data_IF_355429849932
#
_entry.id   IF_355429849932
#
_cell.length_a   1.000
_cell.length_b   1.000
_cell.length_c   1.000
_cell.angle_alpha   90.00
_cell.angle_beta   90.00
_cell.angle_gamma   90.00
#
_symmetry.space_group_name_H-M   'P 1'
#
loop_
_entity.id
_entity.type
_entity.pdbx_description
1 polymer ?
#
# COMPACT_ATOMS: atom_id res chain seq x y z
N UNK A 1 11.89 -4.40 -14.91
CA UNK A 1 11.67 -2.78 -15.28
C UNK A 1 11.97 -2.63 -13.53
N UNK A 2 12.40 -0.81 -13.30
CA UNK A 2 12.52 -0.31 -12.41
C UNK A 2 11.30 0.56 -11.75
N UNK A 3 10.59 0.56 -10.94
CA UNK A 3 9.21 0.90 -10.74
C UNK A 3 9.14 1.89 -9.74
N UNK A 4 8.87 3.00 -9.62
CA UNK A 4 7.71 3.42 -8.21
C UNK A 4 6.79 3.83 -8.22
N UNK A 5 6.18 3.42 -6.84
CA UNK A 5 4.54 3.71 -6.69
C UNK A 5 4.03 4.68 -5.47
N UNK A 6 3.59 5.71 -6.38
CA UNK A 6 2.99 6.41 -5.42
C UNK A 6 1.16 6.47 -5.05
N UNK A 7 1.04 6.52 -3.41
CA UNK A 7 -0.12 6.07 -2.91
C UNK A 7 -0.84 7.34 -2.27
N UNK A 8 -2.19 8.07 -2.58
CA UNK A 8 -2.65 9.18 -2.28
C UNK A 8 -3.74 9.14 -1.58
N UNK A 9 -4.33 8.19 -1.33
CA UNK A 9 -5.81 7.97 -0.85
C UNK A 9 -5.57 7.25 0.64
N UNK A 10 -5.75 7.62 1.87
CA UNK A 10 -5.84 6.93 3.40
C UNK A 10 -6.61 5.89 3.23
N UNK A 11 -6.43 5.38 3.94
CA UNK A 11 -6.83 3.44 4.82
C UNK A 11 -8.16 3.68 4.98
N UNK A 12 -9.20 2.69 4.05
CA UNK A 12 -10.10 2.22 4.17
C UNK A 12 -11.29 3.56 3.04
N UNK A 13 -10.54 4.30 2.35
CA UNK A 13 -11.68 5.32 1.93
C UNK A 13 -11.58 4.61 0.31
N UNK A 14 -10.43 4.17 0.04
CA UNK A 14 -10.91 3.89 -1.33
C UNK A 14 -9.88 2.17 -1.26
N UNK A 15 -10.18 1.76 -2.36
CA UNK A 15 -9.14 0.01 -2.61
C UNK A 15 -7.53 0.65 -3.56
N UNK A 16 -7.21 1.92 -3.47
CA UNK A 16 -6.17 2.04 -3.73
C UNK A 16 -5.30 1.27 -2.77
N UNK A 17 -5.15 0.91 -1.71
CA UNK A 17 -4.25 0.84 -0.79
C UNK A 17 -3.94 -0.97 -0.77
N UNK A 18 -4.66 -1.76 -1.39
CA UNK A 18 -5.22 -2.90 -1.96
C UNK A 18 -4.74 -3.24 -3.27
N UNK A 19 -5.11 -1.95 -4.14
CA UNK A 19 -4.71 -2.40 -5.61
C UNK A 19 -2.85 -2.25 -5.97
N UNK A 20 -2.66 -1.58 -4.73
CA UNK A 20 -1.12 -0.99 -4.33
C UNK A 20 -0.41 -2.52 -4.55
N UNK A 21 -1.04 -3.35 -3.19
CA UNK A 21 -0.62 -4.39 -2.69
C UNK A 21 -0.26 -5.53 -3.38
N UNK A 22 -1.37 -5.32 -4.45
CA UNK A 22 -1.61 -6.45 -5.57
C UNK A 22 -1.01 -6.40 -6.97
N UNK A 23 -0.28 -5.35 -7.07
CA UNK A 23 0.31 -4.43 -8.05
C UNK A 23 2.21 -4.97 -8.04
N UNK A 24 2.11 -4.35 -6.36
CA UNK A 24 3.53 -4.78 -6.26
C UNK A 24 4.39 -6.36 -6.12
N UNK A 25 2.84 -6.61 -6.03
CA UNK A 25 3.19 -8.71 -6.16
C UNK A 25 3.47 -8.99 -6.84
N UNK A 26 2.48 -8.90 -7.89
CA UNK A 26 2.47 -9.08 -9.31
C UNK A 26 3.51 -8.78 -9.74
N UNK A 27 4.21 -7.41 -9.50
CA UNK A 27 5.44 -6.74 -10.19
C UNK A 27 6.43 -7.73 -9.90
N UNK A 28 6.88 -7.38 -9.05
CA UNK A 28 7.67 -8.51 -7.76
C UNK A 28 7.80 -9.83 -8.46
N UNK A 29 6.55 -10.77 -8.45
CA UNK A 29 6.35 -11.89 -9.08
C UNK A 29 6.99 -12.12 -10.67
N UNK A 30 6.72 -10.97 -11.32
CA UNK A 30 7.54 -11.29 -12.65
C UNK A 30 8.86 -10.26 -12.87
N UNK A 31 9.84 -10.44 -11.41
CA UNK A 31 11.20 -9.93 -11.95
C UNK A 31 11.10 -8.32 -12.36
N UNK A 32 10.11 -7.51 -11.84
CA UNK A 32 10.37 -6.10 -11.98
C UNK A 32 10.88 -5.80 -10.20
N UNK A 33 11.64 -4.89 -9.97
CA UNK A 33 12.36 -4.10 -9.20
C UNK A 33 11.26 -2.70 -8.40
N UNK A 34 10.69 -2.72 -7.28
CA UNK A 34 10.26 -2.20 -6.79
C UNK A 34 11.30 -0.92 -6.02
N UNK A 35 11.08 0.06 -6.40
CA UNK A 35 12.93 0.82 -6.03
C UNK A 35 11.40 1.86 -4.84
N UNK A 36 10.55 2.06 -4.73
CA UNK A 36 9.71 1.93 -3.52
C UNK A 36 8.24 2.69 -3.56
N UNK A 37 7.93 2.60 -2.57
CA UNK A 37 6.31 3.48 -2.41
C UNK A 37 6.53 4.46 -1.50
N UNK A 38 6.17 5.60 -2.42
CA UNK A 38 5.72 6.78 -1.45
C UNK A 38 4.18 6.92 -0.73
N UNK A 39 4.07 7.77 0.07
CA UNK A 39 3.17 7.91 0.32
C UNK A 39 2.62 9.47 0.47
N UNK A 40 1.56 10.09 0.17
CA UNK A 40 1.02 11.62 -0.09
C UNK A 40 -0.15 11.61 -0.15
N UNK A 41 -0.34 12.84 0.87
CA UNK A 41 -1.69 13.26 1.19
C UNK A 41 -2.14 12.66 2.20
N UNK A 42 -3.67 11.64 1.85
CA UNK A 42 -4.15 10.97 2.70
C UNK A 42 -3.29 9.44 2.82
N UNK A 43 -2.28 9.10 1.91
CA UNK A 43 -1.83 7.81 1.37
C UNK A 43 -0.73 7.48 2.81
N UNK A 44 -0.56 8.88 3.57
CA UNK A 44 0.37 8.63 4.59
C UNK A 44 -0.05 8.48 5.66
N UNK A 45 -1.35 8.38 5.95
CA UNK A 45 -2.25 7.37 7.39
C UNK A 45 -2.32 5.57 6.88
N UNK A 46 -1.07 5.38 6.08
CA UNK A 46 -1.89 3.58 5.86
C UNK A 46 -0.88 3.23 6.74
N UNK A 47 0.24 3.99 6.73
CA UNK A 47 1.30 3.35 7.92
C UNK A 47 0.93 3.35 9.46
N UNK A 48 -0.38 4.31 9.78
CA UNK A 48 -0.21 4.19 11.27
C UNK A 48 -0.63 2.83 12.15
N UNK A 49 0.16 2.43 12.38
CA UNK A 49 0.04 1.48 13.83
C UNK A 49 -0.89 1.17 14.89
N UNK A 50 -1.94 2.44 15.12
CA UNK A 50 -2.94 2.43 15.69
C UNK A 50 -4.41 2.25 15.09
N UNK A 51 -4.24 1.99 13.83
CA UNK A 51 -5.26 1.08 13.10
C UNK A 51 -5.77 0.23 13.62
N UNK A 52 -7.22 0.31 14.05
CA UNK A 52 -7.93 -1.01 14.33
C UNK A 52 -8.83 -0.98 13.60
N UNK A 53 -8.80 -2.22 12.40
CA UNK A 53 -10.07 -2.44 11.45
C UNK A 53 -11.06 -3.48 12.31
N UNK A 54 -11.95 -3.27 12.46
CA UNK A 54 -12.93 -3.89 12.90
C UNK A 54 -13.67 -5.01 11.94
N UNK A 55 -13.33 -5.89 11.76
CA UNK A 55 -13.84 -7.16 10.84
C UNK A 55 -12.98 -7.15 9.16
N UNK A 56 -11.86 -5.94 8.99
CA UNK A 56 -10.95 -5.88 7.75
C UNK A 56 -9.96 -6.58 8.22
N UNK A 57 -9.30 -6.80 7.36
CA UNK A 57 -7.61 -6.47 7.12
C UNK A 57 -6.87 -5.67 7.72
N UNK A 58 -5.63 -5.70 8.79
CA UNK A 58 -5.31 -4.47 9.44
C UNK A 58 -3.72 -3.92 7.96
N UNK A 59 -4.46 -2.82 7.23
CA UNK A 59 -3.29 -1.86 6.31
C UNK A 59 -2.38 -1.71 6.94
N UNK A 60 -2.13 -1.54 8.02
CA UNK A 60 -0.57 -1.03 8.62
C UNK A 60 0.18 -2.95 8.89
N UNK A 61 -0.30 -4.03 9.23
CA UNK A 61 0.05 -5.02 9.35
C UNK A 61 0.36 -5.40 7.92
N UNK A 62 -0.26 -4.96 6.54
CA UNK A 62 -0.12 -5.92 5.62
C UNK A 62 1.34 -5.26 5.03
N UNK A 63 1.47 -3.80 5.27
CA UNK A 63 2.51 -2.97 4.62
C UNK A 63 4.02 -2.77 5.76
N UNK A 64 4.14 -3.63 6.29
CA UNK A 64 4.84 -3.87 7.50
C UNK A 64 6.38 -5.24 7.16
#
# INVERSE_FOLDING_TARGET
MKIGVLLLSGPYQTQDVDSMIHFVEAAIAKGHEIVGIFLYTDGVYNLNAKIKAPGDRNLAEELD
#
